data_IF_037875963941
#
_entry.id   IF_037875963941
#
_cell.length_a   1.000
_cell.length_b   1.000
_cell.length_c   1.000
_cell.angle_alpha   90.00
_cell.angle_beta   90.00
_cell.angle_gamma   90.00
#
_symmetry.space_group_name_H-M   'P 1'
#
loop_
_entity.id
_entity.type
_entity.pdbx_description
1 polymer ?
#
# COMPACT_ATOMS: atom_id res chain seq x y z
N UNK A 1 18.47 -5.88 -8.56
CA UNK A 1 17.89 -5.08 -9.82
C UNK A 1 18.63 -3.96 -10.29
N UNK A 2 18.75 -3.58 -11.93
CA UNK A 2 19.19 -2.75 -12.49
C UNK A 2 18.01 -1.91 -12.13
N UNK A 3 18.15 -0.85 -13.44
CA UNK A 3 17.01 0.03 -13.78
C UNK A 3 15.58 -0.60 -14.40
N UNK A 4 16.06 -1.35 -15.53
CA UNK A 4 14.95 -1.80 -16.44
C UNK A 4 14.26 -2.68 -15.42
N UNK A 5 15.14 -3.67 -14.95
CA UNK A 5 14.19 -4.54 -14.02
C UNK A 5 13.55 -4.25 -13.23
N UNK A 6 13.55 -3.03 -12.08
CA UNK A 6 13.18 -2.32 -11.73
C UNK A 6 11.69 -1.53 -12.15
N UNK A 7 11.90 -1.30 -13.30
CA UNK A 7 10.48 -1.21 -13.96
C UNK A 7 9.95 -2.13 -14.70
N UNK A 8 10.17 -2.95 -14.86
CA UNK A 8 9.84 -4.47 -14.95
C UNK A 8 8.77 -4.72 -13.75
N UNK A 9 9.78 -4.97 -12.65
CA UNK A 9 8.67 -5.33 -11.48
C UNK A 9 7.64 -4.35 -10.70
N UNK A 10 7.86 -3.20 -10.97
CA UNK A 10 7.07 -1.70 -10.88
C UNK A 10 5.86 -1.98 -11.46
N UNK A 11 6.00 -2.11 -12.72
CA UNK A 11 4.57 -2.43 -13.80
C UNK A 11 4.01 -3.91 -13.27
N UNK A 12 4.69 -4.92 -12.74
CA UNK A 12 3.88 -6.22 -12.46
C UNK A 12 3.53 -6.25 -10.71
N UNK A 13 3.98 -4.91 -10.57
CA UNK A 13 3.49 -4.44 -8.86
C UNK A 13 2.32 -3.58 -9.00
N UNK A 14 2.09 -2.93 -10.21
CA UNK A 14 0.97 -1.77 -10.14
C UNK A 14 -0.02 -2.81 -10.85
N UNK A 15 -0.32 -3.71 -11.40
CA UNK A 15 -1.37 -4.84 -11.60
C UNK A 15 -1.47 -5.61 -10.52
N UNK A 16 -0.33 -6.38 -9.60
CA UNK A 16 -1.03 -6.83 -8.30
C UNK A 16 -1.59 -6.20 -7.57
N UNK A 17 -1.22 -4.79 -6.98
CA UNK A 17 -2.70 -4.01 -6.78
C UNK A 17 -3.33 -3.69 -7.25
N UNK A 18 -3.73 -3.34 -8.12
CA UNK A 18 -4.98 -3.52 -9.02
C UNK A 18 -6.26 -4.45 -9.06
N UNK A 19 -5.48 -6.20 -9.22
CA UNK A 19 -5.98 -7.12 -8.79
C UNK A 19 -6.24 -7.57 -7.26
N UNK A 20 -5.54 -7.01 -6.64
CA UNK A 20 -5.95 -7.06 -5.05
C UNK A 20 -7.42 -7.18 -4.38
N UNK A 21 -7.96 -8.37 -4.08
CA UNK A 21 -8.98 -8.93 -3.74
C UNK A 21 -9.88 -7.62 -2.31
N UNK A 22 -9.57 -6.79 -2.19
CA UNK A 22 -10.36 -6.12 -0.98
C UNK A 22 -9.49 -4.64 -0.59
N UNK A 23 -9.90 -4.20 0.22
CA UNK A 23 -9.55 -2.66 0.08
C UNK A 23 -8.38 -2.58 0.47
N UNK A 24 -7.29 -1.10 0.28
CA UNK A 24 -6.08 -1.12 0.69
C UNK A 24 -5.75 0.32 1.89
N UNK A 25 -5.01 0.21 3.00
CA UNK A 25 -4.91 1.00 3.96
C UNK A 25 -3.91 1.93 3.27
N UNK A 26 -4.16 3.06 3.21
CA UNK A 26 -2.94 4.27 3.44
C UNK A 26 -2.87 5.09 4.08
N UNK A 27 -1.88 6.07 4.51
CA UNK A 27 -1.48 6.56 5.45
C UNK A 27 -2.97 8.02 5.30
N UNK A 28 -2.98 8.58 3.86
CA UNK A 28 -3.60 10.13 3.53
C UNK A 28 -4.19 10.31 2.27
N UNK A 29 -3.99 11.34 1.95
CA UNK A 29 -5.12 11.76 0.99
C UNK A 29 -3.82 12.23 -0.11
N UNK A 30 -2.68 12.04 -0.18
CA UNK A 30 -1.41 12.72 -0.98
C UNK A 30 -1.18 11.06 -1.50
N UNK A 31 -1.25 10.27 -0.77
CA UNK A 31 -1.44 8.58 -1.28
C UNK A 31 -2.63 8.03 -1.89
N UNK A 32 -4.02 8.35 -1.62
CA UNK A 32 -4.86 8.86 -2.90
C UNK A 32 -4.64 9.04 -3.80
N UNK A 33 -4.40 9.82 -4.06
CA UNK A 33 -4.09 11.11 -5.23
C UNK A 33 -3.26 9.94 -6.17
N UNK A 34 -1.52 9.88 -5.73
CA UNK A 34 -0.84 8.77 -6.38
C UNK A 34 -0.70 7.95 -6.90
N UNK A 35 -1.83 6.65 -5.94
CA UNK A 35 -2.68 5.47 -6.35
C UNK A 35 -3.14 5.75 -7.81
N UNK A 36 -4.31 6.31 -7.20
CA UNK A 36 -5.28 6.58 -8.41
C UNK A 36 -4.94 7.58 -9.85
N UNK A 37 -3.63 7.96 -9.86
CA UNK A 37 -2.93 8.30 -11.13
C UNK A 37 -2.86 6.98 -11.65
N UNK A 38 -2.53 6.00 -11.35
CA UNK A 38 -2.35 4.62 -12.01
C UNK A 38 -3.36 3.74 -12.32
N UNK A 39 -4.50 3.61 -11.23
CA UNK A 39 -5.78 2.54 -10.90
C UNK A 39 -6.50 2.88 -10.05
N UNK A 40 -7.55 2.03 -10.15
CA UNK A 40 -8.85 2.67 -9.54
C UNK A 40 -8.70 1.20 -8.47
N UNK A 41 -8.92 1.92 -7.15
CA UNK A 41 -8.88 0.98 -6.06
C UNK A 41 -9.94 1.26 -4.71
N UNK A 42 -10.23 0.66 -3.93
CA UNK A 42 -10.58 0.99 -2.64
C UNK A 42 -9.65 1.18 -1.59
N UNK A 43 -9.68 2.25 -1.74
CA UNK A 43 -8.57 2.66 -0.64
C UNK A 43 -9.24 3.68 0.26
N UNK A 44 -8.55 3.14 1.85
CA UNK A 44 -9.27 3.75 2.87
C UNK A 44 -8.29 4.06 3.43
N UNK A 45 -7.95 5.40 4.09
CA UNK A 45 -7.21 5.93 4.96
C UNK A 45 -7.44 6.44 6.09
N UNK A 46 -6.00 6.13 6.69
CA UNK A 46 -5.93 6.31 8.29
C UNK A 46 -5.61 8.02 8.70
N UNK A 47 -5.98 8.79 8.14
CA UNK A 47 -5.79 10.14 7.85
C UNK A 47 -7.46 10.96 8.17
N UNK A 48 -8.47 10.12 8.45
CA UNK A 48 -10.04 10.33 8.11
C UNK A 48 -10.44 10.48 9.43
N UNK A 49 -9.45 11.19 10.74
CA UNK A 49 -10.29 11.32 11.72
C UNK A 49 -10.38 10.27 12.77
N UNK A 50 -10.55 8.60 12.31
CA UNK A 50 -10.67 7.55 13.05
C UNK A 50 -9.46 7.43 13.92
N UNK A 51 -8.95 6.53 15.23
CA UNK A 51 -8.12 5.55 15.34
C UNK A 51 -7.96 4.67 14.26
N UNK A 52 -6.57 3.82 14.71
CA UNK A 52 -6.14 2.33 14.07
C UNK A 52 -6.68 1.77 14.11
N UNK A 53 -7.52 1.43 15.57
CA UNK A 53 -8.66 0.64 15.79
C UNK A 53 -9.80 0.82 15.57
N UNK A 54 -10.53 1.53 15.20
CA UNK A 54 -11.96 2.08 14.95
C UNK A 54 -11.71 1.71 13.46
N UNK A 55 -10.37 1.92 12.58
CA UNK A 55 -10.42 1.68 11.03
C UNK A 55 -10.37 -0.35 10.96
N UNK A 56 -9.57 -0.64 12.12
CA UNK A 56 -9.78 -2.11 11.95
C UNK A 56 -11.41 -2.32 12.35
N UNK A 57 -11.63 -1.83 13.23
CA UNK A 57 -13.55 -2.80 13.24
C UNK A 57 -14.47 -2.18 12.34
N UNK A 58 -14.08 -0.96 11.34
CA UNK A 58 -14.69 -1.08 10.17
C UNK A 58 -14.90 -1.48 9.24
N UNK A 59 -13.75 -2.16 9.03
CA UNK A 59 -13.15 -2.87 8.10
C UNK A 59 -13.82 -4.51 8.31
N UNK A 60 -13.68 -4.96 9.67
CA UNK A 60 -14.18 -6.03 9.98
C UNK A 60 -15.79 -6.29 9.75
N UNK A 61 -16.53 -5.32 10.53
CA UNK A 61 -17.95 -4.88 9.52
C UNK A 61 -17.84 -5.13 8.75
N UNK A 62 -17.37 -4.46 7.52
CA UNK A 62 -17.50 -4.59 5.88
C UNK A 62 -17.55 -5.84 5.68
N UNK A 63 -15.78 -6.02 6.05
CA UNK A 63 -15.22 -7.67 5.05
C UNK A 63 -16.15 -8.67 5.77
N UNK A 64 -16.50 -8.93 7.00
CA UNK A 64 -16.29 -9.82 7.44
C UNK A 64 -15.39 -11.12 7.83
N UNK A 65 -15.93 -11.93 8.31
CA UNK A 65 -14.81 -12.96 8.65
C UNK A 65 -14.03 -13.48 6.94
N UNK A 66 -12.47 -13.69 8.22
CA UNK A 66 -11.50 -13.86 6.73
C UNK A 66 -10.99 -12.65 5.61
N UNK A 67 -12.01 -11.50 6.21
CA UNK A 67 -11.78 -10.42 4.97
C UNK A 67 -10.46 -10.37 4.44
N UNK A 68 -9.92 -10.19 3.50
CA UNK A 68 -8.62 -8.99 3.08
C UNK A 68 -8.28 -8.01 2.85
N UNK A 69 -7.45 -7.46 3.58
CA UNK A 69 -7.61 -6.03 3.18
C UNK A 69 -5.66 -5.92 3.14
N UNK A 70 -4.97 -4.94 2.57
CA UNK A 70 -3.63 -4.51 1.86
C UNK A 70 -3.41 -3.53 3.16
N UNK A 71 -1.86 -3.78 3.54
CA UNK A 71 -1.39 -2.21 4.49
C UNK A 71 -0.51 -2.01 3.66
N UNK A 72 -0.67 -0.59 2.91
CA UNK A 72 0.71 0.58 2.50
C UNK A 72 0.86 1.28 2.87
N UNK A 73 1.31 1.76 4.13
CA UNK A 73 1.92 2.45 4.89
C UNK A 73 3.03 2.67 4.36
N UNK A 74 3.85 3.89 4.80
CA UNK A 74 5.23 4.23 4.19
C UNK A 74 6.21 3.62 4.67
N UNK A 75 7.09 3.18 4.06
CA UNK A 75 8.29 2.37 4.99
C UNK A 75 9.33 2.89 5.40
N UNK A 76 9.03 4.08 6.21
CA UNK A 76 9.84 4.33 6.92
C UNK A 76 9.63 4.03 8.56
N UNK A 77 10.14 4.26 9.12
CA UNK A 77 9.95 3.65 11.12
C UNK A 77 8.35 4.07 11.55
N UNK A 78 7.69 4.91 11.46
CA UNK A 78 6.67 5.32 11.54
C UNK A 78 5.64 4.98 11.12
N UNK A 79 5.53 4.58 9.73
CA UNK A 79 5.10 3.40 8.31
C UNK A 79 5.12 2.14 8.95
N UNK A 80 6.04 1.66 9.44
CA UNK A 80 6.60 0.10 10.13
C UNK A 80 5.71 0.04 10.83
N UNK A 81 5.55 1.00 11.98
CA UNK A 81 5.17 0.16 13.51
C UNK A 81 3.36 0.56 13.10
N UNK A 82 2.71 1.43 12.52
CA UNK A 82 1.26 0.85 11.88
C UNK A 82 1.12 0.34 10.99
N UNK A 83 2.22 -0.24 10.16
CA UNK A 83 1.48 -1.79 9.47
C UNK A 83 1.63 -3.02 10.45
N UNK A 84 2.78 -3.08 11.18
CA UNK A 84 2.23 -3.77 12.59
C UNK A 84 1.32 -3.83 13.68
N UNK A 85 0.35 -2.80 13.70
CA UNK A 85 -0.48 -2.16 14.57
C UNK A 85 -1.37 -3.03 13.64
N UNK A 86 -1.70 -1.96 12.78
CA UNK A 86 -2.66 -3.00 11.91
C UNK A 86 -2.73 -4.05 11.30
N UNK A 87 -1.79 -5.06 11.13
CA UNK A 87 -2.17 -6.32 10.82
C UNK A 87 -1.80 -7.25 12.27
N UNK A 88 -1.47 -6.76 13.60
CA UNK A 88 -1.71 -7.43 14.40
C UNK A 88 -3.82 -7.14 14.94
N UNK A 89 -3.88 -5.60 14.77
CA UNK A 89 -5.27 -5.77 15.08
C UNK A 89 -6.67 -6.01 13.83
N UNK A 90 -5.89 -6.54 12.57
CA UNK A 90 -6.37 -7.20 12.15
C UNK A 90 -6.78 -9.00 12.06
N UNK A 91 -5.68 -9.21 12.52
CA UNK A 91 -5.47 -10.24 12.84
C UNK A 91 -6.36 -10.96 13.74
N UNK A 92 -6.44 -10.05 14.80
CA UNK A 92 -7.27 -10.29 16.38
C UNK A 92 -8.92 -10.07 15.88
N UNK A 93 -9.37 -9.33 14.87
CA UNK A 93 -10.50 -9.24 14.41
C UNK A 93 -10.84 -10.13 13.19
N UNK A 94 -10.21 -10.93 12.76
CA UNK A 94 -10.73 -12.38 12.17
C UNK A 94 -10.48 -11.74 10.50
N UNK A 95 -9.60 -11.08 10.14
CA UNK A 95 -9.24 -10.32 8.78
C UNK A 95 -7.66 -11.28 8.59
N UNK A 96 -7.46 -10.92 7.26
CA UNK A 96 -6.05 -11.71 6.59
C UNK A 96 -5.45 -9.93 6.05
N UNK A 97 -4.34 -9.57 6.73
CA UNK A 97 -3.38 -8.71 6.59
C UNK A 97 -2.70 -9.11 5.31
N UNK A 98 -2.55 -8.42 3.94
CA UNK A 98 -1.30 -8.18 3.14
C UNK A 98 -0.29 -7.17 3.49
N UNK A 99 1.03 -7.54 3.80
CA UNK A 99 1.90 -6.86 4.12
C UNK A 99 2.98 -7.35 2.90
N UNK A 100 2.94 -8.19 1.99
CA UNK A 100 3.64 -8.48 0.66
C UNK A 100 3.97 -7.20 -0.31
N UNK A 101 2.74 -6.61 -0.34
CA UNK A 101 2.90 -5.27 -1.81
C UNK A 101 3.39 -4.02 -1.46
N UNK A 102 3.76 -4.00 0.20
CA UNK A 102 4.42 -3.01 0.80
C UNK A 102 5.76 -3.45 0.64
N UNK A 103 6.50 -4.56 0.90
CA UNK A 103 7.10 -4.91 0.93
C UNK A 103 8.08 -5.18 -0.46
N UNK A 104 7.09 -5.93 -1.15
CA UNK A 104 7.54 -5.61 -2.60
C UNK A 104 7.90 -4.36 -3.35
N UNK A 105 7.08 -3.27 -2.74
CA UNK A 105 7.25 -1.60 -3.45
C UNK A 105 8.72 -1.23 -2.85
N UNK A 106 9.16 -1.22 -1.19
CA UNK A 106 9.71 -0.67 -0.48
C UNK A 106 11.01 -1.67 -1.28
N UNK A 107 11.16 -2.78 -1.73
CA UNK A 107 12.44 -2.78 -2.34
C UNK A 107 12.78 -3.21 -3.99
N UNK A 108 11.49 -2.45 -4.53
CA UNK A 108 11.75 -1.82 -6.09
C UNK A 108 12.04 -0.60 -5.76
N UNK A 109 11.71 0.31 -4.44
CA UNK A 109 11.73 1.61 -5.17
C UNK A 109 13.57 1.71 -4.57
N UNK A 110 13.96 0.64 -3.69
CA UNK A 110 15.39 0.53 -3.59
C UNK A 110 16.15 2.11 -2.80
N UNK A 111 15.47 2.48 -1.88
CA UNK A 111 15.77 4.01 -0.77
C UNK A 111 15.54 5.12 -1.89
N UNK A 112 14.77 5.24 -2.69
CA UNK A 112 14.81 6.21 -3.82
C UNK A 112 13.19 7.41 -2.85
N UNK A 113 12.49 6.32 -2.80
CA UNK A 113 11.33 6.87 -1.92
C UNK A 113 10.66 6.16 -0.82
N UNK A 114 10.35 6.71 0.22
CA UNK A 114 9.96 6.05 1.30
C UNK A 114 8.40 6.21 1.44
N UNK A 115 7.78 6.50 0.91
CA UNK A 115 5.97 6.62 0.62
C UNK A 115 5.65 6.62 -0.70
N UNK A 116 4.34 6.19 -0.49
CA UNK A 116 3.25 6.16 -2.15
C UNK A 116 3.11 7.09 -2.29
N UNK A 117 3.23 8.28 -2.34
CA UNK A 117 3.30 9.78 -2.42
C UNK A 117 4.00 10.14 -3.86
N UNK A 118 5.29 10.21 -3.12
CA UNK A 118 5.94 9.87 -4.24
C UNK A 118 6.10 9.04 -5.56
N UNK A 119 5.41 7.65 -5.07
CA UNK A 119 5.18 6.73 -6.32
C UNK A 119 5.22 7.31 -7.87
N UNK A 120 4.69 8.62 -8.17
CA UNK A 120 4.44 8.61 -9.58
C UNK A 120 5.89 9.55 -10.43
N UNK A 121 6.48 9.80 -9.08
CA UNK A 121 8.10 10.41 -9.48
C UNK A 121 8.77 9.23 -9.71
N UNK A 122 8.44 7.98 -9.11
CA UNK A 122 9.48 6.88 -8.96
C UNK A 122 9.02 6.43 -10.57
N UNK A 123 7.83 6.35 -10.86
CA UNK A 123 7.68 5.30 -12.03
C UNK A 123 8.00 6.10 -13.43
N UNK A 124 7.82 7.66 -13.22
CA UNK A 124 8.43 8.49 -14.43
C UNK A 124 10.02 8.41 -14.30
N UNK A 125 10.86 8.38 -13.66
CA UNK A 125 12.18 8.43 -13.25
C UNK A 125 12.79 7.09 -14.02
N UNK A 126 11.89 5.43 -13.47
CA UNK A 126 12.27 4.43 -14.30
C UNK A 126 11.67 4.70 -15.25
N UNK A 127 10.58 5.01 -16.16
CA UNK A 127 10.19 4.79 -17.31
C UNK A 127 11.20 5.53 -18.10
N UNK A 128 11.83 6.59 -17.64
CA UNK A 128 12.71 7.90 -18.63
C UNK A 128 14.03 7.21 -19.04
N UNK A 129 14.24 6.09 -18.08
CA UNK A 129 15.69 5.17 -18.30
C UNK A 129 15.58 4.53 -19.69
N UNK A 130 14.32 4.16 -19.82
CA UNK A 130 14.34 2.46 -20.72
C UNK A 130 14.63 3.08 -22.31
N UNK A 131 14.70 4.42 -22.73
CA UNK A 131 14.85 4.84 -23.85
C UNK A 131 15.77 3.58 -24.90
#
# INVERSE_FOLDING_TARGET
MNDAERFEALERWLEKIEEFPGPVIIEGQRDIAALTHFCELQLVSLNSGNSVLQTVERLAAQLGSCGRFAILTDWDRTGGRLARKLAELGRASDLQPDLELRRELALISRGDISCVEELPALERKLRSRQA
#
